data_IF_523753720845
#
_entry.id   IF_523753720845
#
_cell.length_a   1.000
_cell.length_b   1.000
_cell.length_c   1.000
_cell.angle_alpha   90.00
_cell.angle_beta   90.00
_cell.angle_gamma   90.00
#
_symmetry.space_group_name_H-M   'P 1'
#
loop_
_entity.id
_entity.type
_entity.pdbx_description
1 polymer ?
#
# COMPACT_ATOMS: atom_id res chain seq x y z
N UNK A 1 -20.47 54.94 3.64
CA UNK A 1 -18.90 54.26 3.68
C UNK A 1 -19.35 52.72 5.05
N UNK A 2 -19.10 52.15 5.03
CA UNK A 2 -19.75 51.21 5.65
C UNK A 2 -18.29 50.12 5.93
N UNK A 3 -17.39 50.49 6.52
CA UNK A 3 -15.94 49.50 7.05
C UNK A 3 -16.37 48.56 7.23
N UNK A 4 -15.56 47.65 6.01
CA UNK A 4 -15.60 45.94 6.88
C UNK A 4 -14.58 45.45 7.49
N UNK A 5 -15.50 44.99 8.93
CA UNK A 5 -14.38 44.07 9.86
C UNK A 5 -14.48 43.00 9.47
N UNK A 6 -13.22 42.22 8.87
CA UNK A 6 -12.83 40.96 9.00
C UNK A 6 -12.33 40.57 10.63
N UNK A 7 -12.34 39.70 11.03
CA UNK A 7 -11.84 39.42 12.63
C UNK A 7 -10.64 39.18 12.31
N UNK A 8 -9.91 40.01 13.87
CA UNK A 8 -8.31 39.72 13.48
C UNK A 8 -7.96 38.43 13.82
N UNK A 9 -6.75 37.92 13.16
CA UNK A 9 -6.06 36.63 12.88
C UNK A 9 -5.65 36.56 13.88
N UNK A 10 -5.91 35.76 15.26
CA UNK A 10 -4.99 35.89 16.41
C UNK A 10 -4.15 34.34 16.29
N UNK A 11 -3.09 34.31 15.32
CA UNK A 11 -2.24 33.11 15.27
C UNK A 11 -1.36 33.20 16.01
N UNK A 12 -1.43 34.23 16.80
CA UNK A 12 -0.01 34.46 17.85
C UNK A 12 -0.52 34.09 19.05
N UNK A 13 -1.13 33.42 20.00
CA UNK A 13 -1.43 33.26 20.75
C UNK A 13 -1.49 31.17 21.32
N UNK A 14 -0.60 30.74 20.09
CA UNK A 14 -0.11 29.77 20.61
C UNK A 14 1.12 29.55 21.15
N UNK A 15 1.41 29.16 22.41
CA UNK A 15 2.75 29.51 22.56
C UNK A 15 3.63 28.11 21.85
N UNK A 16 5.16 29.06 21.78
CA UNK A 16 6.01 27.89 21.32
C UNK A 16 6.09 26.81 22.49
N UNK A 17 6.14 25.83 21.95
CA UNK A 17 6.32 24.39 22.68
C UNK A 17 8.03 24.51 23.31
N UNK A 18 7.98 24.61 24.81
CA UNK A 18 9.17 23.94 24.73
C UNK A 18 9.81 22.74 24.60
N UNK A 19 11.31 22.57 24.54
CA UNK A 19 12.40 21.42 24.18
C UNK A 19 11.77 20.39 24.96
N UNK A 20 11.17 20.30 26.09
CA UNK A 20 10.78 19.17 27.12
C UNK A 20 9.26 18.62 25.86
N UNK A 21 8.54 19.58 25.66
CA UNK A 21 7.30 19.30 24.98
C UNK A 21 7.62 18.73 23.74
N UNK A 22 8.74 19.01 22.78
CA UNK A 22 8.55 19.27 21.38
C UNK A 22 9.68 17.25 21.16
N UNK A 23 10.20 17.08 22.53
CA UNK A 23 10.18 15.64 22.65
C UNK A 23 9.74 15.00 22.99
N UNK A 24 8.84 14.88 23.42
CA UNK A 24 7.33 14.12 23.84
C UNK A 24 6.59 13.99 22.97
N UNK A 25 6.36 15.27 22.23
CA UNK A 25 5.08 15.14 20.97
C UNK A 25 6.25 14.39 19.81
N UNK A 26 7.16 14.49 19.52
CA UNK A 26 8.06 13.64 18.73
C UNK A 26 7.84 11.95 18.75
N UNK A 27 8.23 11.85 20.35
CA UNK A 27 8.05 10.10 21.33
C UNK A 27 6.93 9.81 20.59
N UNK A 28 5.20 10.46 21.12
CA UNK A 28 4.34 10.22 20.76
C UNK A 28 4.14 10.25 19.19
N UNK A 29 4.44 10.73 18.19
CA UNK A 29 4.09 10.97 16.55
C UNK A 29 4.91 9.39 16.26
N UNK A 30 5.83 8.96 16.77
CA UNK A 30 6.48 8.09 16.22
C UNK A 30 6.07 7.00 16.16
N UNK A 31 5.64 6.77 17.85
CA UNK A 31 4.76 5.62 18.15
C UNK A 31 4.22 5.51 17.70
N UNK A 32 2.75 6.58 17.23
CA UNK A 32 1.44 6.75 16.25
C UNK A 32 1.78 6.20 15.21
N UNK A 33 3.31 6.46 14.52
CA UNK A 33 3.17 5.95 13.03
C UNK A 33 3.88 4.40 13.42
N UNK A 34 4.51 3.94 14.24
CA UNK A 34 5.17 2.63 14.32
C UNK A 34 3.41 1.70 14.28
N UNK A 35 2.81 2.09 15.21
CA UNK A 35 1.47 1.48 15.54
C UNK A 35 0.75 1.57 14.12
N UNK A 36 0.54 2.53 13.35
CA UNK A 36 -0.11 2.38 11.98
C UNK A 36 0.75 1.56 10.82
N UNK A 37 1.84 1.46 11.15
CA UNK A 37 2.68 0.88 10.27
C UNK A 37 2.63 -1.15 10.59
N UNK A 38 2.94 -1.33 11.51
CA UNK A 38 2.46 -2.50 12.13
C UNK A 38 1.22 -2.99 11.94
N UNK A 39 -0.33 -2.11 12.08
CA UNK A 39 -1.75 -2.21 11.47
C UNK A 39 -1.49 -2.90 10.35
N UNK A 40 -0.66 -1.94 9.24
CA UNK A 40 -0.55 -2.46 7.86
C UNK A 40 -0.27 -3.44 7.36
N UNK A 41 1.10 -3.75 8.27
CA UNK A 41 1.50 -5.75 7.82
C UNK A 41 0.33 -6.46 8.81
N UNK A 42 -0.15 -6.33 10.01
CA UNK A 42 -1.15 -7.03 9.99
C UNK A 42 -2.63 -7.56 9.08
N UNK A 43 -2.78 -6.56 8.41
CA UNK A 43 -4.06 -6.45 7.61
C UNK A 43 -3.20 -6.98 5.98
N UNK A 44 -1.75 -6.96 5.85
CA UNK A 44 -1.38 -7.56 4.88
C UNK A 44 -1.27 -8.93 5.37
N UNK A 45 -0.63 -9.42 6.47
CA UNK A 45 -1.06 -11.00 6.56
C UNK A 45 -2.57 -11.22 6.58
N UNK A 46 -3.26 -11.07 7.23
CA UNK A 46 -4.88 -10.98 6.84
C UNK A 46 -5.35 -11.72 5.62
N UNK A 47 -4.96 -11.06 4.60
CA UNK A 47 -4.97 -10.81 2.55
C UNK A 47 -4.05 -11.92 2.09
N UNK A 48 -2.79 -12.17 2.74
CA UNK A 48 -2.34 -13.44 2.09
C UNK A 48 -1.86 -14.18 2.74
N UNK A 49 -2.77 -15.54 1.70
CA UNK A 49 -2.86 -16.81 2.15
C UNK A 49 -1.64 -17.33 2.92
N UNK A 50 -2.00 -18.07 3.90
CA UNK A 50 -0.38 -18.65 5.01
C UNK A 50 0.14 -17.93 5.74
N UNK A 51 -0.65 -16.50 5.77
CA UNK A 51 0.43 -15.18 6.28
C UNK A 51 -0.22 -14.85 7.95
N UNK A 52 -1.40 -15.54 7.89
CA UNK A 52 -2.75 -15.12 9.09
C UNK A 52 -1.45 -15.23 10.68
N UNK A 53 -1.81 -14.10 11.34
CA UNK A 53 -0.89 -14.07 12.56
C UNK A 53 0.87 -13.49 12.54
N UNK A 54 1.34 -13.38 10.97
CA UNK A 54 2.48 -13.15 10.49
C UNK A 54 2.48 -11.88 10.97
N UNK A 55 1.99 -11.02 10.86
CA UNK A 55 2.58 -9.26 10.87
C UNK A 55 3.81 -8.96 11.22
N UNK A 56 4.09 -9.97 12.49
CA UNK A 56 5.88 -9.37 12.88
C UNK A 56 6.79 -9.87 12.01
N UNK A 57 6.58 -10.99 11.20
CA UNK A 57 7.69 -10.98 10.55
C UNK A 57 7.96 -10.42 9.31
N UNK A 58 7.96 -9.01 9.07
CA UNK A 58 7.67 -8.08 7.95
C UNK A 58 8.39 -8.30 6.87
N UNK A 59 9.55 -9.01 6.85
CA UNK A 59 10.27 -9.67 5.63
C UNK A 59 9.71 -10.87 4.83
N UNK A 60 9.44 -11.47 5.73
CA UNK A 60 8.49 -12.65 4.99
C UNK A 60 7.26 -12.45 4.62
N UNK A 61 6.31 -11.74 5.30
CA UNK A 61 4.83 -11.17 4.95
C UNK A 61 5.20 -9.93 3.49
N UNK A 62 6.54 -9.41 3.46
CA UNK A 62 6.12 -8.94 2.16
C UNK A 62 6.51 -9.56 1.32
N UNK A 63 7.57 -10.64 1.18
CA UNK A 63 7.87 -11.92 0.25
C UNK A 63 6.75 -12.49 -0.31
N UNK A 64 6.32 -13.09 0.57
CA UNK A 64 4.94 -13.59 0.70
C UNK A 64 3.86 -12.93 -0.24
N UNK A 65 3.41 -11.36 0.25
CA UNK A 65 2.87 -10.32 -0.51
C UNK A 65 3.27 -10.83 -2.30
N UNK A 66 4.56 -10.02 -2.40
CA UNK A 66 5.03 -9.93 -3.98
C UNK A 66 4.54 -11.19 -4.54
N UNK A 67 4.90 -12.39 -3.89
CA UNK A 67 4.72 -13.88 -4.50
C UNK A 67 3.12 -14.14 -4.73
N UNK A 68 1.98 -13.34 -3.69
CA UNK A 68 0.55 -13.75 -4.11
C UNK A 68 0.24 -12.40 -5.35
N UNK A 69 0.67 -11.66 -5.16
CA UNK A 69 0.59 -10.32 -6.25
C UNK A 69 0.80 -11.26 -7.50
N UNK A 70 2.08 -12.07 -8.17
CA UNK A 70 2.23 -12.53 -8.89
C UNK A 70 1.39 -13.43 -9.84
N UNK A 71 1.01 -14.42 -8.57
CA UNK A 71 -0.06 -15.78 -8.85
C UNK A 71 -1.35 -14.99 -9.10
N UNK A 72 -1.96 -13.75 -8.46
CA UNK A 72 -2.84 -13.04 -8.82
C UNK A 72 -2.90 -12.68 -10.30
N UNK A 73 -1.75 -11.86 -10.72
CA UNK A 73 -1.79 -11.71 -11.92
C UNK A 73 -1.83 -12.67 -13.16
N UNK A 74 -1.12 -13.55 -13.07
CA UNK A 74 -1.14 -14.36 -13.88
C UNK A 74 -2.48 -15.25 -13.94
N UNK A 75 -3.14 -15.79 -12.61
CA UNK A 75 -4.31 -16.18 -12.66
C UNK A 75 -5.33 -15.12 -13.61
N UNK A 76 -5.52 -14.42 -13.42
CA UNK A 76 -6.16 -13.46 -13.74
C UNK A 76 -6.11 -13.51 -15.54
N UNK A 77 -4.76 -13.29 -16.30
CA UNK A 77 -4.58 -13.53 -17.43
C UNK A 77 -5.22 -14.52 -17.57
N UNK A 78 -4.98 -15.97 -17.71
CA UNK A 78 -5.77 -17.38 -17.54
C UNK A 78 -7.35 -17.25 -17.76
N UNK A 79 -8.15 -16.25 -16.77
CA UNK A 79 -9.24 -16.45 -16.59
C UNK A 79 -9.84 -15.28 -17.52
N UNK A 80 -9.38 -14.53 -17.98
CA UNK A 80 -9.44 -13.17 -19.33
C UNK A 80 -9.54 -14.29 -20.23
N UNK A 81 -8.57 -15.15 -20.41
CA UNK A 81 -8.35 -16.06 -21.91
C UNK A 81 -9.38 -16.94 -21.97
N UNK A 82 -9.83 -17.85 -21.26
CA UNK A 82 -10.57 -18.51 -20.93
C UNK A 82 -12.19 -18.09 -21.22
N UNK A 83 -12.32 -17.01 -20.96
CA UNK A 83 -13.82 -15.98 -20.58
C UNK A 83 -13.68 -15.44 -22.11
N UNK A 84 -12.54 -14.97 -22.74
CA UNK A 84 -12.50 -15.19 -24.03
C UNK A 84 -12.79 -16.40 -25.13
N UNK A 85 -12.61 -17.01 -25.18
CA UNK A 85 -12.45 -18.51 -25.92
C UNK A 85 -14.07 -19.02 -25.53
N UNK A 86 -14.68 -19.09 -24.31
CA UNK A 86 -15.95 -19.51 -24.26
C UNK A 86 -16.92 -17.89 -24.70
N UNK A 87 -16.54 -16.91 -25.67
CA UNK A 87 -17.46 -16.00 -25.89
C UNK A 87 -17.98 -14.50 -24.46
N UNK A 88 -17.35 -14.87 -23.83
CA UNK A 88 -17.42 -13.84 -22.89
C UNK A 88 -17.21 -12.78 -23.30
N UNK A 89 -17.69 -11.69 -23.10
CA UNK A 89 -16.72 -10.00 -22.52
C UNK A 89 -16.11 -9.60 -21.64
N UNK A 90 -15.00 -9.69 -21.79
CA UNK A 90 -13.85 -9.66 -20.41
C UNK A 90 -13.38 -8.21 -20.25
N UNK A 91 -14.11 -7.41 -21.04
CA UNK A 91 -13.14 -5.80 -21.36
C UNK A 91 -13.30 -5.33 -20.08
N UNK A 92 -13.87 -5.45 -18.98
CA UNK A 92 -14.30 -4.75 -18.18
C UNK A 92 -13.18 -5.36 -16.85
N UNK A 93 -12.94 -6.36 -17.31
CA UNK A 93 -11.69 -6.91 -16.33
C UNK A 93 -10.27 -7.12 -17.25
N UNK A 94 -10.15 -6.76 -17.71
CA UNK A 94 -8.87 -6.05 -18.51
C UNK A 94 -7.96 -5.06 -17.73
N UNK A 95 -6.41 -5.28 -17.50
CA UNK A 95 -5.80 -4.60 -17.33
C UNK A 95 -5.22 -3.40 -18.13
N UNK A 96 -4.89 -2.53 -18.42
CA UNK A 96 -4.48 -1.79 -19.60
C UNK A 96 -3.32 -2.40 -19.78
N UNK A 97 -2.31 -2.09 -21.12
CA UNK A 97 -1.79 -2.49 -21.56
C UNK A 97 -0.49 -2.21 -21.02
N UNK A 98 0.02 -0.56 -20.51
CA UNK A 98 1.16 -0.86 -20.03
C UNK A 98 1.29 -1.70 -18.99
N UNK A 99 -0.32 -1.53 -17.67
CA UNK A 99 0.38 -2.29 -16.43
C UNK A 99 0.66 -3.63 -17.03
N UNK A 100 0.01 -4.36 -18.47
CA UNK A 100 -0.02 -5.82 -18.40
C UNK A 100 1.40 -6.12 -18.64
N UNK A 101 2.73 -4.96 -19.38
CA UNK A 101 3.61 -4.99 -20.02
C UNK A 101 4.55 -4.84 -18.54
N UNK A 102 4.51 -4.25 -17.77
CA UNK A 102 4.94 -3.68 -16.36
C UNK A 102 5.23 -5.13 -15.34
N UNK A 103 3.96 -5.76 -15.40
CA UNK A 103 4.12 -7.15 -14.77
C UNK A 103 4.96 -8.03 -15.64
N UNK A 104 4.49 -8.20 -16.40
CA UNK A 104 5.49 -9.34 -17.54
C UNK A 104 7.30 -8.86 -16.99
N UNK A 105 7.31 -7.73 -17.42
CA UNK A 105 9.03 -7.29 -16.97
C UNK A 105 8.89 -7.57 -15.88
N UNK A 106 8.51 -7.56 -14.84
CA UNK A 106 8.48 -8.28 -13.09
C UNK A 106 8.76 -9.58 -13.17
N UNK A 107 7.82 -10.17 -14.16
CA UNK A 107 7.94 -11.84 -13.91
C UNK A 107 9.10 -12.02 -14.29
N UNK A 108 9.69 -11.72 -15.78
CA UNK A 108 10.50 -12.42 -16.47
C UNK A 108 11.58 -11.79 -15.65
N UNK A 109 11.78 -10.93 -15.14
CA UNK A 109 12.66 -10.44 -13.91
C UNK A 109 13.03 -11.62 -12.79
N UNK A 110 11.94 -11.70 -12.21
CA UNK A 110 12.03 -12.57 -10.96
C UNK A 110 12.06 -13.88 -11.43
N UNK A 111 11.95 -14.28 -12.40
CA UNK A 111 12.52 -15.81 -13.23
C UNK A 111 13.47 -15.73 -13.20
N UNK A 112 14.10 -15.09 -14.10
CA UNK A 112 15.96 -15.15 -14.12
C UNK A 112 16.55 -15.23 -12.79
N UNK A 113 16.01 -13.67 -11.48
CA UNK A 113 16.57 -13.78 -9.95
C UNK A 113 16.45 -15.08 -9.53
N UNK A 114 15.57 -16.25 -9.98
CA UNK A 114 15.77 -17.87 -9.65
C UNK A 114 16.34 -18.68 -10.00
N UNK A 115 16.73 -18.93 -11.24
CA UNK A 115 17.62 -19.41 -12.00
C UNK A 115 19.00 -18.99 -11.42
N UNK A 116 19.57 -17.89 -11.28
CA UNK A 116 20.56 -17.52 -10.49
C UNK A 116 21.03 -17.95 -9.22
#
# INVERSE_FOLDING_TARGET
>A
MTSSQSPPNNANDRPRLTEAQKKENHIRSEQKRREAIREGFDRLASIVPGMEGQGRSEAVVLEATLQHMREQITKRKELIAEGRAKGIDTTQWELDAETMMQCERQLSRAEREQEE
#
